data_IF_289910153116
#
_entry.id   IF_289910153116
#
_cell.length_a   1.000
_cell.length_b   1.000
_cell.length_c   1.000
_cell.angle_alpha   90.00
_cell.angle_beta   90.00
_cell.angle_gamma   90.00
#
_symmetry.space_group_name_H-M   'P 1'
#
loop_
_entity.id
_entity.type
_entity.pdbx_description
1 polymer ?
#
# COMPACT_ATOMS: atom_id res chain seq x y z
N UNK A 1 -5.61 -3.68 -8.37
CA UNK A 1 -4.60 -3.95 -7.83
C UNK A 1 -4.88 -3.37 -5.84
N UNK A 2 -3.90 -4.08 -5.35
CA UNK A 2 -3.59 -3.53 -4.22
C UNK A 2 -2.44 -2.26 -3.70
N UNK A 3 -2.35 -1.32 -3.19
CA UNK A 3 -1.88 0.01 -3.70
C UNK A 3 -0.94 -0.12 -1.76
N UNK A 4 0.43 -0.15 -1.88
CA UNK A 4 1.02 0.07 -0.54
C UNK A 4 1.02 1.62 -0.64
N UNK A 5 1.20 1.89 0.39
CA UNK A 5 1.27 3.48 1.09
C UNK A 5 2.72 4.18 0.18
N UNK A 6 3.61 3.49 0.20
CA UNK A 6 4.96 4.52 -1.38
C UNK A 6 4.19 4.59 -2.39
N UNK A 7 3.49 3.94 -2.78
CA UNK A 7 2.79 4.45 -4.12
C UNK A 7 2.23 5.94 -4.31
N UNK A 8 0.98 5.93 -2.95
CA UNK A 8 0.35 6.79 -3.00
C UNK A 8 1.34 8.33 -2.68
N UNK A 9 2.86 7.85 -1.72
CA UNK A 9 3.61 8.86 -1.15
C UNK A 9 4.08 9.37 -2.02
N UNK A 10 4.40 8.63 -3.20
CA UNK A 10 5.30 9.20 -4.57
C UNK A 10 4.65 9.88 -5.30
N UNK A 11 3.54 9.87 -5.16
CA UNK A 11 2.71 10.76 -6.08
C UNK A 11 2.25 11.97 -5.46
N UNK A 12 1.91 12.09 -3.95
CA UNK A 12 2.02 13.01 -3.23
C UNK A 12 3.19 14.07 -3.54
N UNK A 13 4.05 13.79 -3.26
CA UNK A 13 5.57 14.05 -3.46
C UNK A 13 6.11 14.53 -4.37
N UNK A 14 5.07 13.99 -5.89
CA UNK A 14 5.55 14.24 -7.26
C UNK A 14 7.03 13.65 -7.00
N UNK A 15 7.79 12.28 -6.76
CA UNK A 15 8.88 11.53 -6.57
C UNK A 15 8.99 10.58 -7.52
N UNK A 16 9.76 10.27 -8.44
CA UNK A 16 9.95 9.60 -9.38
C UNK A 16 9.24 8.32 -9.44
N UNK A 17 8.61 8.08 -10.11
CA UNK A 17 7.22 7.34 -10.46
C UNK A 17 6.00 7.46 -10.15
N UNK A 18 5.89 8.89 -9.80
CA UNK A 18 4.58 9.60 -9.56
C UNK A 18 3.43 8.85 -10.96
N UNK A 19 4.04 9.27 -11.78
CA UNK A 19 3.31 9.08 -13.27
C UNK A 19 2.02 7.85 -12.99
N UNK A 20 3.76 6.33 -12.69
CA UNK A 20 2.79 4.97 -12.72
C UNK A 20 1.77 4.77 -11.56
N UNK A 21 2.22 5.89 -10.32
CA UNK A 21 1.61 5.37 -9.09
C UNK A 21 0.19 5.82 -9.53
N UNK A 22 -0.13 7.08 -10.28
CA UNK A 22 -0.90 8.02 -10.44
C UNK A 22 -2.60 6.92 -11.54
N UNK A 23 -1.33 6.09 -12.53
CA UNK A 23 -2.38 5.23 -13.25
C UNK A 23 -2.47 3.52 -12.37
N UNK A 24 -1.75 3.74 -11.14
CA UNK A 24 -2.28 1.98 -10.96
C UNK A 24 -3.74 2.64 -9.33
N UNK A 25 -3.15 3.94 -9.02
CA UNK A 25 -4.45 4.55 -7.73
C UNK A 25 -5.84 4.11 -8.64
N UNK A 26 -6.02 4.57 -9.65
CA UNK A 26 -7.37 4.62 -10.38
C UNK A 26 -8.19 3.59 -10.52
N UNK A 27 -9.07 3.08 -9.71
CA UNK A 27 -9.55 2.11 -9.42
C UNK A 27 -9.09 1.17 -8.40
N UNK A 28 -7.84 1.30 -7.83
CA UNK A 28 -6.82 0.82 -7.12
C UNK A 28 -7.65 0.34 -5.47
N UNK A 29 -6.96 -0.63 -4.81
CA UNK A 29 -7.99 -0.88 -3.83
C UNK A 29 -6.35 -0.47 -2.52
N UNK A 30 -6.72 0.12 -1.62
CA UNK A 30 -5.50 -0.10 -0.38
C UNK A 30 -6.21 -0.34 0.96
N UNK A 31 -5.04 -0.76 1.57
CA UNK A 31 -5.66 -1.84 3.13
C UNK A 31 -5.57 -0.87 3.97
N UNK A 32 -6.59 -0.23 4.74
CA UNK A 32 -6.88 0.87 6.31
C UNK A 32 -5.74 0.60 6.64
N UNK A 33 -4.68 0.07 7.00
CA UNK A 33 -3.48 0.00 7.68
C UNK A 33 -2.77 1.31 6.80
N UNK A 34 -2.30 0.59 5.46
CA UNK A 34 -1.95 1.53 4.65
C UNK A 34 -2.06 2.77 4.48
N UNK A 35 -3.79 3.13 4.35
CA UNK A 35 -4.31 4.44 4.53
C UNK A 35 -4.46 5.66 6.01
N UNK A 36 -4.01 4.52 6.73
CA UNK A 36 -3.68 5.21 8.06
C UNK A 36 -2.02 5.75 8.14
N UNK A 37 -1.13 5.02 7.26
CA UNK A 37 0.27 5.46 6.75
C UNK A 37 0.33 6.84 5.75
N UNK A 38 -0.80 6.87 4.93
CA UNK A 38 -0.88 8.02 3.93
C UNK A 38 -0.95 9.27 4.43
N UNK A 39 -2.44 8.55 5.55
CA UNK A 39 -2.85 10.45 6.41
C UNK A 39 -1.98 10.72 7.16
N UNK A 40 -0.95 10.08 7.92
CA UNK A 40 -0.43 9.88 8.65
C UNK A 40 1.03 11.28 8.07
N UNK A 41 1.34 10.58 7.31
CA UNK A 41 2.67 10.98 6.44
C UNK A 41 2.04 12.87 6.03
N UNK A 42 0.69 12.66 5.56
CA UNK A 42 0.44 13.82 5.12
C UNK A 42 0.15 14.76 5.93
N UNK A 43 -0.37 14.29 7.57
CA UNK A 43 -0.49 15.25 8.43
C UNK A 43 1.04 15.73 9.09
N UNK A 44 2.34 14.88 9.21
CA UNK A 44 3.85 15.31 9.37
C UNK A 44 4.33 16.06 8.28
N UNK A 45 3.58 16.29 7.17
CA UNK A 45 4.34 17.11 6.09
C UNK A 45 3.17 18.45 6.16
N UNK A 46 2.10 18.65 6.90
CA UNK A 46 1.25 19.90 7.12
C UNK A 46 0.24 19.54 6.31
N UNK A 47 0.21 18.56 5.34
CA UNK A 47 -1.42 18.47 4.61
C UNK A 47 -2.10 18.50 5.27
N UNK A 48 -3.66 18.76 4.94
CA UNK A 48 -5.02 18.08 5.81
C UNK A 48 -5.15 16.78 5.37
N UNK A 49 -5.41 15.78 6.49
CA UNK A 49 -5.69 14.26 5.80
C UNK A 49 -6.97 14.56 5.59
N UNK A 50 -7.79 15.33 5.44
CA UNK A 50 -9.03 15.61 4.84
C UNK A 50 -9.43 15.63 3.84
N UNK A 51 -8.65 16.29 3.10
CA UNK A 51 -8.71 16.74 1.92
C UNK A 51 -7.74 15.61 1.07
N UNK A 52 -6.55 15.32 1.68
CA UNK A 52 -5.76 14.09 0.90
C UNK A 52 -6.48 13.04 0.81
N UNK A 53 -7.52 12.36 1.35
CA UNK A 53 -8.85 11.68 1.95
C UNK A 53 -9.78 11.58 0.65
N UNK A 54 -10.01 12.78 0.27
CA UNK A 54 -11.38 13.32 -0.26
C UNK A 54 -10.54 13.24 -2.05
N UNK A 55 -9.50 13.62 -2.35
CA UNK A 55 -8.55 13.22 -3.48
C UNK A 55 -8.66 12.23 -4.03
N UNK A 56 -7.77 11.37 -2.65
CA UNK A 56 -7.54 10.13 -3.52
C UNK A 56 -8.93 9.37 -3.59
N UNK A 57 -10.23 9.08 -2.77
CA UNK A 57 -11.13 8.68 -3.50
C UNK A 57 -11.44 8.95 -4.77
N UNK A 58 -11.52 10.40 -5.07
CA UNK A 58 -11.87 11.03 -6.12
C UNK A 58 -11.08 10.03 -7.30
N UNK A 59 -10.40 9.37 -7.32
CA UNK A 59 -9.39 8.31 -7.97
C UNK A 59 -10.16 6.87 -8.48
N UNK A 60 -11.00 7.13 -7.32
CA UNK A 60 -11.61 5.79 -7.42
C UNK A 60 -11.01 4.62 -6.46
N UNK A 61 -9.88 5.17 -5.88
CA UNK A 61 -8.62 4.32 -4.67
C UNK A 61 -10.02 3.99 -3.85
N UNK A 62 -10.13 2.70 -3.32
CA UNK A 62 -11.25 2.30 -2.00
C UNK A 62 -10.51 1.56 -0.91
N UNK A 63 -10.68 1.80 0.15
CA UNK A 63 -9.79 1.88 1.77
C UNK A 63 -11.00 0.54 1.68
N UNK A 64 -10.20 -0.81 2.23
CA UNK A 64 -10.69 -2.45 2.74
C UNK A 64 -9.95 -2.52 3.92
N UNK A 65 -11.00 -2.87 4.83
CA UNK A 65 -10.72 -3.21 6.03
C UNK A 65 -9.98 -4.14 6.36
N UNK A 66 -9.61 -4.36 7.30
CA UNK A 66 -8.23 -5.20 7.47
C UNK A 66 -9.18 -6.33 8.62
N UNK A 67 -8.75 -7.92 8.21
CA UNK A 67 -9.54 -8.31 8.72
C UNK A 67 -8.64 -9.32 9.90
N UNK A 68 -9.24 -10.43 10.65
CA UNK A 68 -8.61 -11.34 11.51
C UNK A 68 -7.59 -12.45 10.81
N UNK A 69 -8.32 -12.59 9.61
CA UNK A 69 -7.31 -13.26 8.54
C UNK A 69 -6.20 -12.73 7.68
N UNK A 70 -6.48 -11.84 8.01
CA UNK A 70 -4.90 -10.16 7.32
C UNK A 70 -4.41 -10.48 8.19
N UNK A 71 -4.16 -10.65 9.56
CA UNK A 71 -3.54 -10.52 10.51
C UNK A 71 -2.57 -11.88 10.45
N UNK A 72 -3.62 -12.73 10.51
CA UNK A 72 -2.61 -14.13 10.66
C UNK A 72 -1.95 -14.10 9.61
N UNK A 73 -2.49 -13.92 8.33
CA UNK A 73 -1.35 -14.22 7.40
C UNK A 73 -0.68 -13.36 7.28
N UNK A 74 -0.33 -12.08 7.90
CA UNK A 74 0.75 -11.47 8.11
C UNK A 74 1.88 -11.66 9.12
N UNK A 75 0.86 -12.55 10.25
CA UNK A 75 2.31 -13.29 10.94
C UNK A 75 2.60 -14.16 9.98
N UNK A 76 1.93 -15.30 9.12
CA UNK A 76 2.75 -16.07 8.28
C UNK A 76 3.76 -15.57 7.37
N UNK A 77 3.88 -14.33 7.09
CA UNK A 77 4.91 -13.50 5.99
C UNK A 77 6.37 -12.76 6.77
N UNK A 78 6.18 -12.86 8.25
CA UNK A 78 7.42 -13.17 9.00
C UNK A 78 8.04 -13.43 9.19
N UNK A 79 9.89 -13.09 8.79
CA UNK A 79 10.81 -13.44 8.90
C UNK A 79 11.76 -13.41 9.49
N UNK A 80 12.40 -13.82 10.20
CA UNK A 80 13.99 -13.48 11.17
C UNK A 80 14.60 -12.20 9.81
N UNK A 81 15.27 -11.36 10.09
CA UNK A 81 16.29 -10.31 9.21
C UNK A 81 14.82 -9.67 7.90
N UNK A 82 13.91 -10.47 8.38
CA UNK A 82 13.22 -9.14 7.27
C UNK A 82 12.81 -7.24 7.35
N UNK A 83 12.87 -6.51 7.09
CA UNK A 83 12.81 -4.73 7.12
C UNK A 83 11.27 -4.90 6.58
N UNK A 84 10.44 -6.06 6.27
CA UNK A 84 9.05 -5.56 6.44
C UNK A 84 8.49 -5.18 7.48
N UNK A 85 7.74 -3.91 7.86
CA UNK A 85 6.80 -3.90 8.76
C UNK A 85 5.45 -4.43 8.60
N UNK A 86 4.89 -4.16 9.92
CA UNK A 86 3.60 -4.91 10.42
C UNK A 86 2.39 -4.74 9.02
N UNK A 87 2.59 -3.43 8.52
CA UNK A 87 1.75 -2.71 7.46
C UNK A 87 2.03 -3.00 6.56
N UNK A 88 3.17 -3.48 5.63
CA UNK A 88 3.73 -3.65 4.59
C UNK A 88 3.49 -5.18 4.54
N UNK A 89 3.23 -6.07 5.50
CA UNK A 89 2.77 -7.29 5.20
C UNK A 89 1.36 -7.53 5.78
N UNK A 90 0.64 -6.84 6.09
CA UNK A 90 -0.67 -6.55 5.93
C UNK A 90 -1.06 -6.34 4.66
N UNK A 91 -0.26 -5.38 4.06
CA UNK A 91 -0.49 -5.05 2.49
C UNK A 91 -0.61 -6.52 1.53
N UNK A 92 0.74 -6.67 1.89
CA UNK A 92 0.97 -8.43 1.37
C UNK A 92 0.25 -9.35 1.35
N UNK A 93 -0.69 -9.52 2.80
CA UNK A 93 -1.73 -10.22 2.87
C UNK A 93 -2.97 -10.06 1.91
N UNK A 94 -3.31 -8.53 2.09
CA UNK A 94 -4.78 -8.03 1.13
C UNK A 94 -4.50 -8.43 -0.12
N UNK A 95 -3.29 -8.39 -0.80
CA UNK A 95 -3.38 -8.89 -2.68
C UNK A 95 -3.67 -10.05 -2.40
N UNK A 96 -3.35 -11.83 -1.08
CA UNK A 96 -3.62 -12.46 -1.18
C UNK A 96 -4.47 -12.89 -0.92
N UNK A 97 -5.63 -12.57 -0.10
CA UNK A 97 -6.83 -12.74 0.25
C UNK A 97 -7.60 -11.87 -0.79
N UNK A 98 -6.83 -10.86 -1.11
CA UNK A 98 -8.20 -10.50 -3.04
C UNK A 98 -7.50 -11.00 -4.16
N UNK A 99 -6.21 -12.06 -3.96
CA UNK A 99 -6.16 -12.66 -5.40
C UNK A 99 -5.68 -11.65 -6.16
N UNK A 100 -5.48 -10.34 -5.75
CA UNK A 100 -4.47 -9.11 -6.40
C UNK A 100 -3.28 -9.27 -6.59
N UNK A 101 -2.56 -8.63 -7.30
CA UNK A 101 -1.10 -7.91 -7.31
C UNK A 101 -0.96 -6.81 -6.56
N UNK A 102 0.02 -6.86 -5.73
CA UNK A 102 0.28 -5.42 -5.08
C UNK A 102 1.04 -4.79 -5.93
N UNK A 103 1.39 -3.13 -5.63
CA UNK A 103 1.94 -2.32 -6.12
C UNK A 103 2.53 -1.56 -5.22
N UNK A 104 4.17 -1.43 -5.10
CA UNK A 104 5.01 -0.97 -4.10
C UNK A 104 5.80 -0.28 -5.41
N UNK A 105 6.41 1.19 -4.63
CA UNK A 105 7.67 1.50 -5.08
C UNK A 105 9.13 0.63 -4.54
N UNK A 106 9.00 -0.12 -3.46
CA UNK A 106 10.20 -1.14 -2.57
C UNK A 106 10.45 -2.11 -3.35
N UNK A 107 11.96 -2.01 -4.14
CA UNK A 107 12.58 -3.51 -4.75
C UNK A 107 12.70 -4.63 -4.21
N UNK A 108 12.78 -4.44 -2.89
CA UNK A 108 13.29 -5.46 -2.02
C UNK A 108 11.47 -6.51 -2.07
N UNK A 109 10.15 -5.99 -1.98
CA UNK A 109 9.11 -6.91 -2.34
C UNK A 109 9.09 -7.89 -2.85
N UNK A 110 9.99 -7.75 -4.55
CA UNK A 110 10.16 -8.76 -5.05
C UNK A 110 10.34 -9.93 -4.56
N UNK A 111 11.03 -10.13 -3.45
CA UNK A 111 11.94 -11.29 -3.00
C UNK A 111 11.13 -12.22 -2.24
N UNK A 112 10.08 -11.75 -2.08
CA UNK A 112 9.51 -12.12 -0.40
C UNK A 112 8.50 -13.50 -1.17
N UNK A 113 8.97 -14.67 -0.18
CA UNK A 113 8.51 -15.62 -0.27
C UNK A 113 6.61 -16.06 0.38
N UNK A 114 6.08 -16.79 -0.90
CA UNK A 114 4.76 -17.02 -0.45
C UNK A 114 3.89 -15.80 -0.64
N UNK A 115 4.61 -14.65 -0.71
CA UNK A 115 3.53 -13.76 -0.79
C UNK A 115 2.72 -13.38 -2.69
N UNK A 116 1.75 -12.18 -2.38
CA UNK A 116 1.44 -12.49 -3.42
C UNK A 116 2.09 -11.86 -5.06
N UNK A 117 1.98 -11.52 -6.59
CA UNK A 117 2.05 -11.00 -7.41
C UNK A 117 3.13 -9.62 -6.90
N UNK A 118 4.23 -9.45 -7.15
CA UNK A 118 4.66 -7.28 -7.27
C UNK A 118 4.89 -7.04 -7.85
N UNK A 119 4.23 -5.38 -8.22
CA UNK A 119 4.84 -4.61 -9.10
C UNK A 119 5.11 -3.74 -8.50
N UNK A 120 6.75 -3.20 -8.91
CA UNK A 120 7.45 -2.20 -8.51
C UNK A 120 7.08 -0.65 -9.39
N UNK A 121 6.42 -0.24 -9.14
CA UNK A 121 6.18 1.70 -9.79
C UNK A 121 7.30 2.55 -9.65
N UNK A 122 8.49 2.08 -9.78
CA UNK A 122 9.74 3.08 -9.73
C UNK A 122 10.28 3.31 -11.31
#
# INVERSE_FOLDING_TARGET
MVIDASVVLAWLQDAPGSDMAERHMVEGVIGAANWSEVLQKARQHGAQPGLVARLLTSFGLQVVDVTAEDGERAADLWAAGSVLSLADRLCLALGLRLGLAVVTTDHAWRSIAHGPEVIVAR
#
